data_IF_753874526959
#
_entry.id   IF_753874526959
#
_cell.length_a   1.000
_cell.length_b   1.000
_cell.length_c   1.000
_cell.angle_alpha   90.00
_cell.angle_beta   90.00
_cell.angle_gamma   90.00
#
_symmetry.space_group_name_H-M   'P 1'
#
loop_
_entity.id
_entity.type
_entity.pdbx_description
1 polymer ?
#
# COMPACT_ATOMS: atom_id res chain seq x y z
N UNK A 1 -6.52 -27.65 7.69
CA UNK A 1 -4.88 -27.55 8.22
C UNK A 1 -5.25 -27.53 9.91
N UNK A 2 -4.95 -28.86 10.48
CA UNK A 2 -5.24 -28.43 11.82
C UNK A 2 -3.42 -27.59 12.16
N UNK A 3 -3.88 -26.59 12.86
CA UNK A 3 -2.58 -25.56 13.35
C UNK A 3 -2.66 -25.91 15.16
N UNK A 4 -1.41 -25.83 15.87
CA UNK A 4 -1.00 -25.98 16.68
C UNK A 4 -1.44 -25.02 17.79
N UNK A 5 -1.47 -23.88 17.42
CA UNK A 5 -1.82 -22.54 18.14
C UNK A 5 -3.06 -21.58 17.31
N UNK A 6 -3.87 -21.33 18.04
CA UNK A 6 -4.75 -20.04 18.15
C UNK A 6 -3.97 -19.12 17.33
N UNK A 7 -3.74 -18.50 17.98
CA UNK A 7 -2.64 -17.30 17.49
C UNK A 7 -2.01 -17.04 15.64
N UNK A 8 -1.50 -18.41 15.97
CA UNK A 8 -1.16 -18.79 14.45
C UNK A 8 -1.91 -19.13 13.04
N UNK A 9 -2.84 -19.39 13.58
CA UNK A 9 -4.35 -19.76 12.72
C UNK A 9 -4.95 -18.17 12.26
N UNK A 10 -5.38 -17.69 14.00
CA UNK A 10 -5.74 -16.24 13.74
C UNK A 10 -4.82 -15.08 12.46
N UNK A 11 -3.17 -15.61 12.45
CA UNK A 11 -2.38 -14.48 11.91
C UNK A 11 -2.40 -15.29 10.38
N UNK A 12 -2.35 -16.66 9.96
CA UNK A 12 -3.11 -17.06 8.73
C UNK A 12 -4.41 -16.38 8.25
N UNK A 13 -5.07 -16.48 8.66
CA UNK A 13 -6.59 -16.16 8.28
C UNK A 13 -6.35 -15.13 7.99
N UNK A 14 -6.03 -13.60 8.86
CA UNK A 14 -5.78 -12.50 8.38
C UNK A 14 -5.26 -12.38 7.09
N UNK A 15 -3.59 -12.87 6.98
CA UNK A 15 -2.90 -12.58 5.39
C UNK A 15 -3.54 -13.46 4.21
N UNK A 16 -4.47 -14.57 4.70
CA UNK A 16 -5.17 -15.12 3.39
C UNK A 16 -6.51 -14.40 2.54
N UNK A 17 -6.80 -13.12 3.81
CA UNK A 17 -8.08 -12.09 3.50
C UNK A 17 -6.91 -11.16 2.30
N UNK A 18 -5.92 -11.34 1.87
CA UNK A 18 -5.19 -10.48 1.21
C UNK A 18 -5.25 -11.08 -0.70
N UNK A 19 -5.28 -9.93 -1.44
CA UNK A 19 -5.87 -10.49 -3.00
C UNK A 19 -4.14 -11.12 -2.99
N UNK A 20 -4.50 -12.11 -4.16
CA UNK A 20 -3.39 -13.27 -3.96
C UNK A 20 -2.84 -13.67 -3.25
N UNK A 21 -2.98 -13.58 -2.09
CA UNK A 21 -2.04 -14.82 -0.86
C UNK A 21 -3.16 -16.14 -0.48
N UNK A 22 -2.95 -17.04 -0.78
CA UNK A 22 -3.98 -18.35 -0.45
C UNK A 22 -3.01 -18.54 1.16
N UNK A 23 -4.41 -19.55 1.71
CA UNK A 23 -3.36 -20.27 2.99
C UNK A 23 -2.33 -20.95 2.93
N UNK A 24 -2.02 -21.45 2.07
CA UNK A 24 -0.61 -21.77 1.90
C UNK A 24 0.69 -20.93 2.05
N UNK A 25 0.49 -20.22 1.23
CA UNK A 25 1.23 -18.80 1.33
C UNK A 25 1.32 -17.88 2.58
N UNK A 26 -0.15 -17.71 2.91
CA UNK A 26 -0.20 -17.35 4.40
C UNK A 26 0.59 -17.76 5.16
N UNK A 27 0.39 -19.11 5.38
CA UNK A 27 1.18 -19.84 6.41
C UNK A 27 3.06 -19.82 6.05
N UNK A 28 3.45 -19.74 5.38
CA UNK A 28 4.93 -19.50 4.81
C UNK A 28 4.84 -18.27 5.32
N UNK A 29 4.28 -17.28 4.89
CA UNK A 29 4.47 -15.65 5.74
C UNK A 29 4.52 -15.41 7.24
N UNK A 30 3.70 -16.24 7.74
CA UNK A 30 3.53 -16.04 9.42
C UNK A 30 4.48 -16.85 10.01
N UNK A 31 5.16 -18.44 9.66
CA UNK A 31 6.05 -18.92 10.09
C UNK A 31 7.58 -18.19 9.81
N UNK A 32 7.63 -17.56 8.52
CA UNK A 32 8.77 -16.34 8.39
C UNK A 32 8.58 -15.35 9.37
N UNK A 33 7.36 -14.67 9.60
CA UNK A 33 7.53 -13.52 10.88
C UNK A 33 7.62 -13.81 12.27
N UNK A 34 7.67 -15.31 12.97
CA UNK A 34 8.00 -15.82 13.74
C UNK A 34 9.29 -16.27 14.14
N UNK A 35 10.29 -16.46 12.92
CA UNK A 35 11.44 -17.16 12.54
C UNK A 35 12.51 -15.04 12.88
N UNK A 36 11.94 -14.11 13.08
CA UNK A 36 12.60 -12.72 12.94
C UNK A 36 12.02 -12.02 14.29
N UNK A 37 13.54 -11.31 14.16
CA UNK A 37 13.11 -10.71 15.99
C UNK A 37 11.95 -9.78 16.23
N UNK A 38 11.34 -10.17 16.88
CA UNK A 38 9.87 -9.26 17.35
C UNK A 38 9.83 -7.86 16.54
N UNK A 39 11.04 -7.13 16.94
CA UNK A 39 10.68 -5.72 16.72
C UNK A 39 10.39 -5.82 14.74
N UNK A 40 10.89 -6.93 14.23
CA UNK A 40 10.68 -6.56 12.65
C UNK A 40 9.27 -6.75 12.58
N UNK A 41 7.99 -7.63 13.30
CA UNK A 41 6.66 -7.50 13.29
C UNK A 41 6.19 -6.21 13.39
N UNK A 42 6.35 -5.86 14.47
CA UNK A 42 5.94 -4.39 15.31
C UNK A 42 6.07 -3.36 14.13
N UNK A 43 7.39 -3.23 13.56
CA UNK A 43 7.51 -2.44 12.70
C UNK A 43 6.66 -2.38 11.30
N UNK A 44 7.11 -3.54 10.32
CA UNK A 44 5.82 -3.93 9.92
C UNK A 44 4.23 -3.84 10.20
N UNK A 45 3.54 -3.86 11.36
CA UNK A 45 2.47 -3.66 12.08
C UNK A 45 2.33 -1.94 11.91
N UNK A 46 2.96 -1.69 12.44
CA UNK A 46 3.16 0.05 12.58
C UNK A 46 3.18 0.79 10.94
N UNK A 47 3.69 0.32 10.18
CA UNK A 47 4.13 0.74 8.59
C UNK A 47 2.56 0.83 8.34
N UNK A 48 1.79 -0.43 8.03
CA UNK A 48 0.62 -0.60 7.63
C UNK A 48 -0.43 0.32 8.68
N UNK A 49 -0.40 0.58 9.66
CA UNK A 49 -1.38 0.91 10.41
C UNK A 49 -1.31 2.73 10.15
N UNK A 50 -0.27 3.30 10.09
CA UNK A 50 0.19 4.78 9.80
C UNK A 50 -0.29 4.87 8.59
N UNK A 51 0.45 3.90 7.48
CA UNK A 51 -0.43 4.13 6.09
C UNK A 51 -1.90 4.46 5.86
N UNK A 52 -3.05 3.26 6.35
CA UNK A 52 -4.09 3.01 6.97
C UNK A 52 -4.90 4.44 7.48
N UNK A 53 -4.38 5.11 8.49
CA UNK A 53 -4.53 6.01 9.02
C UNK A 53 -4.36 7.62 8.60
N UNK A 54 -3.01 7.80 7.99
CA UNK A 54 -2.77 8.72 7.27
C UNK A 54 -2.74 9.01 5.57
N UNK A 55 -3.12 8.04 4.68
CA UNK A 55 -3.51 8.08 3.80
C UNK A 55 -5.12 9.27 3.55
N UNK A 56 -4.90 9.96 2.52
CA UNK A 56 -5.76 10.90 1.77
C UNK A 56 -5.93 11.13 0.48
N UNK A 57 -6.80 11.38 -0.17
CA UNK A 57 -7.22 11.80 -1.17
C UNK A 57 -6.70 13.53 -1.69
N UNK A 58 -6.11 13.34 -2.68
CA UNK A 58 -5.74 14.85 -2.94
C UNK A 58 -6.53 15.72 -3.22
N UNK A 59 -7.27 17.05 -3.17
CA UNK A 59 -8.15 17.80 -3.37
C UNK A 59 -8.81 17.97 -4.90
N UNK A 60 -7.74 18.33 -5.43
CA UNK A 60 -7.87 18.33 -7.23
C UNK A 60 -7.68 16.98 -8.30
N UNK A 61 -6.78 15.80 -7.39
CA UNK A 61 -6.93 15.37 -8.85
C UNK A 61 -7.19 13.95 -8.17
N UNK A 62 -7.54 13.35 -6.70
CA UNK A 62 -7.67 12.57 -6.23
C UNK A 62 -7.11 11.43 -6.03
N UNK A 63 -6.06 11.44 -6.53
CA UNK A 63 -4.71 10.77 -6.26
C UNK A 63 -4.47 10.47 -4.59
N UNK A 64 -4.21 9.27 -4.70
CA UNK A 64 -3.41 9.29 -2.84
C UNK A 64 -2.52 9.77 -2.69
N UNK A 65 -1.99 10.66 -1.60
CA UNK A 65 -1.25 11.36 -1.07
C UNK A 65 -1.29 11.43 0.51
N UNK A 66 -0.17 11.79 1.44
CA UNK A 66 -0.28 12.16 2.40
C UNK A 66 -0.80 13.96 3.11
N UNK A 67 -0.72 14.19 1.90
CA UNK A 67 -1.19 16.13 1.95
C UNK A 67 -2.68 16.16 1.45
N UNK A 68 -2.80 17.72 1.62
CA UNK A 68 -4.23 17.93 1.12
C UNK A 68 -3.95 17.72 -0.45
N UNK A 69 -2.85 18.14 -0.92
CA UNK A 69 -2.48 18.03 -2.08
C UNK A 69 -1.26 17.43 -2.33
N UNK A 70 -1.68 16.22 -3.62
CA UNK A 70 -0.75 15.35 -3.82
C UNK A 70 0.89 16.31 -4.44
N UNK A 71 2.06 15.50 -4.73
CA UNK A 71 3.00 15.97 -5.05
C UNK A 71 3.01 16.59 -6.94
N UNK A 72 2.15 15.75 -7.26
CA UNK A 72 1.83 16.16 -8.73
C UNK A 72 1.21 17.28 -9.08
N UNK A 73 0.11 17.62 -7.82
CA UNK A 73 -0.34 18.96 -8.16
C UNK A 73 0.29 19.70 -8.06
N UNK A 74 0.88 19.87 -6.23
CA UNK A 74 1.74 21.00 -6.01
C UNK A 74 2.89 21.39 -6.35
N UNK A 75 3.55 20.40 -8.03
CA UNK A 75 4.81 20.86 -8.25
C UNK A 75 4.21 22.29 -9.18
N UNK A 76 5.04 23.38 -9.06
CA UNK A 76 4.59 24.78 -9.79
C UNK A 76 5.57 24.41 -11.36
N UNK A 77 5.93 23.27 -11.87
CA UNK A 77 6.87 23.14 -12.82
C UNK A 77 5.72 22.16 -14.13
N UNK A 78 4.46 21.86 -13.61
CA UNK A 78 3.53 21.24 -14.34
C UNK A 78 2.79 22.28 -14.98
N UNK A 79 2.43 21.57 -16.31
CA UNK A 79 1.36 22.87 -17.15
C UNK A 79 0.00 22.31 -16.35
N UNK A 80 -0.75 22.92 -15.40
CA UNK A 80 -2.33 22.84 -15.06
C UNK A 80 -3.23 22.94 -16.06
N UNK A 81 -3.09 23.43 -17.58
CA UNK A 81 -3.92 23.20 -18.32
C UNK A 81 -3.98 21.55 -19.21
N UNK A 82 -2.96 20.85 -18.78
CA UNK A 82 -2.89 19.96 -19.31
C UNK A 82 -3.31 18.62 -18.14
N UNK A 83 -4.51 17.39 -18.29
CA UNK A 83 -4.96 16.86 -17.89
C UNK A 83 -4.85 15.03 -18.28
N UNK A 84 -4.45 13.96 -17.73
CA UNK A 84 -4.27 13.31 -18.14
C UNK A 84 -5.73 12.09 -17.09
N UNK A 85 -6.43 11.74 -18.01
CA UNK A 85 -7.53 11.20 -16.78
C UNK A 85 -7.48 9.85 -17.24
N UNK A 86 -7.28 9.15 -16.14
CA UNK A 86 -6.63 7.64 -15.46
C UNK A 86 -7.82 7.10 -14.89
N UNK A 87 -7.90 5.55 -14.60
CA UNK A 87 -8.99 4.52 -14.05
C UNK A 87 -8.49 4.58 -13.03
N UNK A 88 -7.11 4.64 -12.41
CA UNK A 88 -6.84 4.61 -10.97
C UNK A 88 -5.43 4.70 -11.10
N UNK A 89 -5.27 4.92 -9.92
CA UNK A 89 -3.88 5.18 -8.52
C UNK A 89 -2.35 4.76 -9.58
N UNK A 90 -2.47 3.18 -10.13
CA UNK A 90 -1.68 2.42 -10.63
C UNK A 90 -1.15 2.99 -11.72
N UNK A 91 -2.37 3.56 -12.90
CA UNK A 91 -1.37 4.27 -14.00
C UNK A 91 -0.94 5.44 -13.57
N UNK A 92 -1.72 6.38 -12.37
CA UNK A 92 -1.08 7.54 -12.25
C UNK A 92 0.86 7.61 -12.30
N UNK A 93 0.87 6.02 -11.52
CA UNK A 93 2.47 5.41 -11.12
C UNK A 93 3.21 5.15 -12.03
N UNK A 94 2.24 4.47 -13.15
CA UNK A 94 2.83 3.69 -14.16
C UNK A 94 3.55 5.37 -15.41
N UNK A 95 2.49 6.37 -15.90
CA UNK A 95 2.75 7.34 -15.88
C UNK A 95 3.98 8.33 -15.35
N UNK A 96 4.03 8.73 -14.19
CA UNK A 96 4.90 9.49 -13.66
C UNK A 96 6.38 8.54 -13.69
N UNK A 97 6.49 7.21 -13.61
CA UNK A 97 7.34 6.10 -14.11
C UNK A 97 7.99 6.91 -15.49
N UNK A 98 7.23 7.16 -16.34
CA UNK A 98 8.15 7.28 -17.87
C UNK A 98 8.84 8.75 -17.49
N UNK A 99 8.31 9.90 -16.94
CA UNK A 99 9.48 11.11 -16.73
C UNK A 99 8.76 12.01 -18.08
N UNK A 100 8.16 11.36 -18.96
CA UNK A 100 7.66 12.66 -19.71
C UNK A 100 6.56 13.23 -20.06
N UNK A 101 5.22 12.80 -18.88
CA UNK A 101 4.29 13.43 -18.64
C UNK A 101 4.37 14.96 -17.99
N UNK A 102 4.39 15.76 -18.10
CA UNK A 102 4.71 17.40 -17.59
C UNK A 102 3.48 18.17 -17.29
N UNK A 103 1.97 17.64 -16.92
CA UNK A 103 1.13 18.23 -16.89
C UNK A 103 -0.09 17.43 -15.90
#
# INVERSE_FOLDING_TARGET
MNFSSKLIEEAVNAFATLPSIGKKTALRLVLHLIKQEPGFTENLSEALLQMRRNIRECRLCHNISDAELCAICSDRRRDPSLICVVEGIRDVMAIEETGQYHG
#
